data_IF_636106598884
#
_entry.id   IF_636106598884
#
_cell.length_a   1.000
_cell.length_b   1.000
_cell.length_c   1.000
_cell.angle_alpha   90.00
_cell.angle_beta   90.00
_cell.angle_gamma   90.00
#
_symmetry.space_group_name_H-M   'P 1'
#
loop_
_entity.id
_entity.type
_entity.pdbx_description
1 polymer ?
#
# COMPACT_ATOMS: atom_id res chain seq x y z
N UNK A 1 -10.77 16.59 14.19
CA UNK A 1 -9.70 15.45 13.53
C UNK A 1 -8.88 16.29 13.34
N UNK A 2 -7.23 16.20 12.97
CA UNK A 2 -6.59 16.49 13.00
C UNK A 2 -5.80 15.51 11.13
N UNK A 3 -5.34 15.79 10.40
CA UNK A 3 -4.94 14.84 9.40
C UNK A 3 -3.87 13.97 9.19
N UNK A 4 -3.65 13.42 10.55
CA UNK A 4 -2.49 12.58 10.47
C UNK A 4 -3.07 11.20 11.15
N UNK A 5 -3.93 10.88 9.95
CA UNK A 5 -4.65 9.22 10.52
C UNK A 5 -3.53 7.95 9.45
N UNK A 6 -2.01 8.02 9.98
CA UNK A 6 -1.02 7.36 9.59
C UNK A 6 -0.82 6.61 10.91
N UNK A 7 -1.54 5.58 11.12
CA UNK A 7 -0.91 4.89 12.12
C UNK A 7 -0.05 4.03 11.87
N UNK A 8 0.97 4.56 13.06
CA UNK A 8 2.40 4.09 12.70
C UNK A 8 2.65 3.18 13.78
N UNK A 9 3.02 1.87 13.51
CA UNK A 9 3.17 0.50 14.64
C UNK A 9 4.57 0.11 14.80
N UNK A 10 5.33 0.20 15.68
CA UNK A 10 6.67 -0.43 16.24
C UNK A 10 7.12 -1.73 16.20
N UNK A 11 7.63 -2.19 15.65
CA UNK A 11 8.37 -4.03 16.46
C UNK A 11 9.57 -4.26 16.24
N UNK A 12 10.12 -4.75 16.74
CA UNK A 12 11.61 -5.23 16.62
C UNK A 12 12.54 -4.90 15.63
N UNK A 13 11.62 -4.88 14.47
CA UNK A 13 12.87 -5.03 13.24
C UNK A 13 12.39 -3.28 12.39
N UNK A 14 11.78 -2.42 13.07
CA UNK A 14 11.90 -1.32 12.52
C UNK A 14 9.92 -1.17 12.70
N UNK A 15 9.18 -0.21 11.62
CA UNK A 15 7.98 0.17 11.56
C UNK A 15 7.37 -0.05 10.29
N UNK A 16 6.21 -0.55 10.72
CA UNK A 16 4.79 -0.04 9.43
C UNK A 16 4.09 0.99 9.44
N UNK A 17 3.31 1.45 8.49
CA UNK A 17 2.07 2.54 8.76
C UNK A 17 1.07 1.97 7.85
N UNK A 18 -0.21 2.07 8.96
CA UNK A 18 -1.21 2.12 8.07
C UNK A 18 -2.45 3.07 7.67
N UNK A 19 -2.67 3.07 6.27
CA UNK A 19 -2.62 4.61 5.28
C UNK A 19 -4.11 4.04 4.41
N UNK A 20 -5.00 4.42 3.75
CA UNK A 20 -5.88 4.31 3.13
C UNK A 20 -5.88 4.78 1.89
N UNK A 21 -6.07 4.41 0.80
CA UNK A 21 -6.29 5.01 -0.82
C UNK A 21 -7.14 5.12 -1.49
N UNK A 22 -7.92 5.96 -1.84
CA UNK A 22 -9.08 6.47 -2.44
C UNK A 22 -8.76 5.91 -4.42
N UNK A 23 -9.37 5.27 -4.26
CA UNK A 23 -9.27 4.57 -5.96
C UNK A 23 -10.72 4.00 -6.66
N UNK A 24 -11.61 5.25 -6.38
CA UNK A 24 -13.03 4.71 -6.56
C UNK A 24 -13.11 4.90 -8.25
N UNK A 25 -13.73 3.65 -8.52
CA UNK A 25 -13.51 3.26 -10.37
C UNK A 25 -12.51 2.62 -10.51
N UNK A 26 -11.48 2.56 -9.93
CA UNK A 26 -10.09 2.77 -10.15
C UNK A 26 -9.54 1.06 -9.96
N UNK A 27 -9.01 0.19 -10.78
CA UNK A 27 -8.64 -1.02 -10.48
C UNK A 27 -7.66 -1.12 -9.49
N UNK A 28 -7.37 -2.13 -8.98
CA UNK A 28 -6.35 -2.65 -8.10
C UNK A 28 -5.25 -2.71 -8.58
N UNK A 29 -4.55 -3.02 -10.04
CA UNK A 29 -3.70 -3.21 -10.78
C UNK A 29 -3.16 -1.79 -11.09
N UNK A 30 -4.33 -0.47 -11.67
CA UNK A 30 -3.98 0.57 -11.86
C UNK A 30 -3.75 1.43 -10.38
N UNK A 31 -4.37 1.08 -8.80
CA UNK A 31 -3.67 1.54 -7.99
C UNK A 31 -2.13 1.57 -7.27
N UNK A 32 -2.16 -0.06 -7.60
CA UNK A 32 -0.43 -0.37 -7.01
C UNK A 32 0.69 0.22 -8.21
N UNK A 33 0.00 0.43 -9.76
CA UNK A 33 0.78 1.12 -10.61
C UNK A 33 0.97 2.44 -10.17
N UNK A 34 0.23 3.18 -9.64
CA UNK A 34 0.07 4.87 -9.38
C UNK A 34 1.39 4.61 -8.19
N UNK A 35 1.34 4.04 -6.96
CA UNK A 35 1.71 3.81 -5.43
C UNK A 35 3.39 3.47 -6.18
N UNK A 36 3.48 2.33 -6.46
CA UNK A 36 4.73 1.66 -6.96
C UNK A 36 5.97 2.53 -7.99
N UNK A 37 5.49 2.74 -8.59
CA UNK A 37 5.91 3.90 -10.20
C UNK A 37 5.58 5.39 -9.77
N UNK A 38 5.27 5.99 -8.20
CA UNK A 38 5.63 7.14 -8.00
C UNK A 38 6.54 7.83 -8.44
N UNK A 39 6.59 9.41 -8.73
CA UNK A 39 7.61 10.21 -9.42
C UNK A 39 9.15 10.03 -8.66
N UNK A 40 8.76 9.83 -6.89
CA UNK A 40 9.65 9.65 -6.02
C UNK A 40 10.25 8.21 -5.77
N UNK A 41 9.79 7.68 -6.76
CA UNK A 41 10.49 6.18 -6.27
C UNK A 41 10.66 5.26 -5.25
N UNK A 42 9.55 5.44 -4.27
CA UNK A 42 9.95 4.86 -3.02
C UNK A 42 10.31 3.77 -2.93
N UNK A 43 10.17 2.90 -4.17
CA UNK A 43 10.22 1.05 -4.23
C UNK A 43 11.65 0.96 -4.63
N UNK A 44 12.18 2.26 -5.73
CA UNK A 44 13.44 2.39 -6.40
C UNK A 44 12.73 2.15 -8.23
N UNK A 45 13.44 1.54 -8.75
CA UNK A 45 13.44 2.13 -10.33
C UNK A 45 12.10 0.78 -10.92
N UNK A 46 12.24 -0.25 -10.64
CA UNK A 46 11.90 -1.56 -11.11
C UNK A 46 11.72 -1.94 -10.06
N UNK A 47 10.24 -2.14 -9.40
CA UNK A 47 10.02 -2.69 -8.09
C UNK A 47 9.43 -4.18 -8.67
N UNK A 48 9.18 -5.19 -8.23
CA UNK A 48 8.20 -6.02 -8.17
C UNK A 48 6.78 -6.25 -7.61
N UNK A 49 5.99 -6.52 -8.01
CA UNK A 49 4.51 -6.42 -8.03
C UNK A 49 4.53 -7.97 -8.30
N UNK A 50 3.83 -8.39 -6.73
CA UNK A 50 3.65 -9.81 -6.78
C UNK A 50 1.65 -9.78 -5.85
N UNK A 51 0.84 -10.73 -6.69
CA UNK A 51 -0.21 -11.18 -6.19
C UNK A 51 -0.26 -11.99 -5.16
N UNK A 52 -0.70 -11.84 -4.42
CA UNK A 52 -1.33 -12.51 -3.38
C UNK A 52 -2.85 -12.64 -2.65
N UNK A 53 -2.87 -14.01 -2.34
CA UNK A 53 -3.70 -14.72 -1.49
C UNK A 53 -4.27 -14.81 0.05
N UNK A 54 -4.84 -13.97 0.68
CA UNK A 54 -4.53 -13.71 1.97
C UNK A 54 -5.57 -14.69 2.73
N UNK A 55 -5.86 -15.12 4.03
CA UNK A 55 -6.76 -15.69 4.75
C UNK A 55 -7.94 -14.31 4.70
N UNK A 56 -8.85 -14.90 4.89
CA UNK A 56 -10.29 -13.55 5.32
C UNK A 56 -10.91 -12.75 3.94
N UNK A 57 -9.86 -12.86 2.66
CA UNK A 57 -10.36 -12.12 1.20
C UNK A 57 -11.14 -13.17 0.26
N UNK A 58 -11.96 -12.70 -0.47
CA UNK A 58 -12.16 -13.77 -1.29
C UNK A 58 -11.29 -14.14 -2.50
N UNK A 59 -11.45 -15.38 -2.83
CA UNK A 59 -10.49 -16.29 -3.46
C UNK A 59 -10.49 -14.97 -5.04
N UNK A 60 -11.41 -14.23 -5.21
CA UNK A 60 -11.09 -13.64 -6.36
C UNK A 60 -10.50 -12.51 -5.83
N UNK A 61 -10.53 -11.64 -4.92
CA UNK A 61 -9.97 -10.63 -4.30
C UNK A 61 -8.81 -10.78 -4.18
N UNK A 62 -7.73 -10.46 -4.37
CA UNK A 62 -6.05 -10.81 -4.62
C UNK A 62 -5.46 -9.52 -4.28
N UNK A 63 -4.19 -9.04 -3.30
CA UNK A 63 -3.80 -8.40 -2.57
C UNK A 63 -2.81 -8.23 -3.69
N UNK A 64 -1.92 -7.14 -3.91
CA UNK A 64 -0.44 -6.61 -4.57
C UNK A 64 0.44 -6.79 -3.54
N UNK A 65 1.52 -7.25 -3.09
CA UNK A 65 3.03 -6.76 -2.52
C UNK A 65 4.10 -6.54 -3.27
N UNK A 66 4.14 -4.74 -3.27
CA UNK A 66 5.14 -4.47 -4.15
C UNK A 66 6.91 -4.24 -2.99
N UNK A 67 7.26 -5.11 -4.04
CA UNK A 67 8.64 -5.07 -3.40
C UNK A 67 9.74 -4.16 -3.96
N UNK A 68 10.10 -3.82 -3.56
CA UNK A 68 11.35 -2.80 -3.76
C UNK A 68 12.54 -3.37 -4.73
N UNK A 69 12.87 -2.77 -5.48
CA UNK A 69 13.99 -3.29 -6.37
C UNK A 69 15.40 -3.09 -5.93
N UNK A 70 16.19 -3.94 -6.30
CA UNK A 70 17.46 -4.07 -5.33
C UNK A 70 18.52 -2.57 -5.53
N UNK A 71 17.97 -1.98 -6.37
CA UNK A 71 18.64 -0.30 -6.49
C UNK A 71 17.80 0.61 -5.97
N UNK A 72 16.88 0.22 -5.05
CA UNK A 72 16.49 1.45 -4.26
C UNK A 72 17.60 2.22 -2.99
N UNK A 73 17.15 3.50 -3.26
CA UNK A 73 17.68 4.68 -2.46
C UNK A 73 17.95 4.29 -0.73
N UNK A 74 18.91 4.38 -0.36
CA UNK A 74 19.10 3.52 1.35
C UNK A 74 18.23 4.83 1.87
N UNK A 75 17.85 6.11 1.59
CA UNK A 75 16.67 6.90 2.31
C UNK A 75 15.52 6.34 2.94
N UNK A 76 15.20 5.16 1.83
CA UNK A 76 13.68 4.66 1.44
C UNK A 76 13.46 3.24 2.66
N UNK A 77 14.95 2.88 2.70
CA UNK A 77 15.24 1.72 3.89
C UNK A 77 14.46 0.29 3.44
N UNK A 78 14.41 -0.27 2.15
CA UNK A 78 13.77 -1.50 2.02
C UNK A 78 12.32 -1.30 2.24
N UNK A 79 11.44 -0.01 2.06
CA UNK A 79 10.10 0.12 2.17
C UNK A 79 9.80 -1.23 0.84
N UNK A 80 8.13 -1.63 1.22
CA UNK A 80 7.86 -2.29 0.56
C UNK A 80 6.24 -1.84 1.30
N UNK A 81 5.16 -2.51 0.30
CA UNK A 81 3.71 -2.10 0.91
C UNK A 81 2.96 -3.29 0.33
N UNK A 82 2.00 -3.44 0.81
CA UNK A 82 0.96 -4.18 0.65
C UNK A 82 -0.01 -3.58 0.38
N UNK A 83 -0.85 -3.61 -0.72
CA UNK A 83 -2.15 -2.95 -1.03
C UNK A 83 -3.51 -4.09 -1.25
N UNK A 84 -4.42 -3.72 -0.67
CA UNK A 84 -6.01 -4.25 -0.68
C UNK A 84 -7.27 -3.83 -0.87
N UNK A 85 -7.98 -4.41 -1.69
CA UNK A 85 -9.17 -3.81 -1.86
C UNK A 85 -10.32 -4.36 0.01
N UNK A 86 -10.58 -3.41 0.15
CA UNK A 86 -11.79 -3.11 1.22
C UNK A 86 -13.06 -3.93 1.00
N UNK A 87 -13.75 -5.10 1.92
CA UNK A 87 -14.78 -5.08 1.04
C UNK A 87 -15.94 -4.60 0.91
N UNK A 88 -15.53 -3.47 1.40
CA UNK A 88 -16.39 -2.40 1.88
C UNK A 88 -16.17 -0.88 1.66
N UNK A 89 -16.07 -0.33 0.99
CA UNK A 89 -15.29 1.69 1.09
C UNK A 89 -15.51 1.93 2.28
N UNK A 90 -14.39 2.62 3.08
CA UNK A 90 -14.26 2.92 4.17
C UNK A 90 -14.44 4.79 4.18
N UNK A 91 -15.13 5.34 4.93
CA UNK A 91 -15.71 6.85 4.83
C UNK A 91 -14.61 7.45 5.75
N UNK A 92 -13.88 8.49 5.38
CA UNK A 92 -12.66 9.11 6.15
C UNK A 92 -12.81 10.37 5.85
N UNK A 93 -13.86 11.26 6.58
CA UNK A 93 -14.23 12.69 6.37
C UNK A 93 -15.29 12.52 5.50
N UNK A 94 -15.23 13.26 4.34
CA UNK A 94 -16.04 13.24 3.39
C UNK A 94 -15.56 12.59 1.95
N UNK A 95 -14.58 11.77 1.99
CA UNK A 95 -13.95 11.24 0.73
C UNK A 95 -14.09 9.67 1.00
N UNK A 96 -14.40 9.12 0.45
CA UNK A 96 -14.35 7.04 0.13
C UNK A 96 -13.33 6.68 -0.21
N UNK A 97 -12.94 5.83 0.79
CA UNK A 97 -11.46 5.02 0.44
C UNK A 97 -11.66 3.44 0.23
N UNK A 98 -11.16 3.18 -1.10
CA UNK A 98 -11.37 1.70 -1.27
C UNK A 98 -10.39 0.41 -1.24
N UNK A 99 -9.32 1.08 -0.92
CA UNK A 99 -7.83 0.52 -0.37
C UNK A 99 -7.40 0.68 0.31
N UNK A 100 -6.68 -0.22 1.23
CA UNK A 100 -5.81 -0.54 2.49
C UNK A 100 -4.51 -0.42 1.82
N UNK A 101 -3.91 0.38 2.47
CA UNK A 101 -2.31 0.26 2.34
C UNK A 101 -1.29 -0.23 3.40
N UNK A 102 -0.79 -0.98 3.50
CA UNK A 102 0.49 -1.40 4.63
C UNK A 102 1.91 -1.31 4.02
N UNK A 103 2.73 -0.45 4.70
CA UNK A 103 3.84 -0.25 4.27
C UNK A 103 4.88 0.24 4.85
N UNK A 104 5.92 -0.87 5.17
CA UNK A 104 7.39 -0.54 5.70
C UNK A 104 7.49 1.34 5.61
N UNK A 105 8.01 1.97 6.65
CA UNK A 105 8.45 3.11 7.09
C UNK A 105 9.91 3.20 7.78
#
# INVERSE_FOLDING_TARGET
MNPEYDEKYQGEDGFFQLSAISGEGVSIDDVVNMDAFHQLKPYGSDPQIIELTLEGLKAEEKARLIVPSAVQEEEWNHQAAIIMKYPEAVKIGDSSYNYFICGRI
#
